data_IF_631152911427
#
_entry.id   IF_631152911427
#
_cell.length_a   1.000
_cell.length_b   1.000
_cell.length_c   1.000
_cell.angle_alpha   90.00
_cell.angle_beta   90.00
_cell.angle_gamma   90.00
#
_symmetry.space_group_name_H-M   'P 1'
#
loop_
_entity.id
_entity.type
_entity.pdbx_description
1 polymer ?
#
# COMPACT_ATOMS: atom_id res chain seq x y z
N UNK A 1 -4.89 -7.09 -47.29
CA UNK A 1 -4.68 -5.82 -46.39
C UNK A 1 -5.01 -4.54 -46.44
N UNK A 2 -5.86 -4.01 -45.61
CA UNK A 2 -6.48 -2.85 -45.85
C UNK A 2 -5.46 -1.71 -45.42
N UNK A 3 -5.12 -0.73 -46.01
CA UNK A 3 -4.09 0.52 -45.57
C UNK A 3 -4.76 1.12 -45.09
N UNK A 4 -4.90 1.49 -43.30
CA UNK A 4 -5.10 2.58 -42.44
C UNK A 4 -4.76 3.91 -43.07
N UNK A 5 -5.44 4.85 -43.56
CA UNK A 5 -5.06 5.99 -43.65
C UNK A 5 -5.31 6.57 -42.65
N UNK A 6 -4.08 7.14 -41.77
CA UNK A 6 -4.22 7.88 -40.87
C UNK A 6 -3.00 8.51 -40.35
N UNK A 7 -3.21 10.21 -40.32
CA UNK A 7 -1.97 11.36 -40.36
C UNK A 7 -1.63 10.78 -38.87
N UNK A 8 -0.19 10.61 -38.61
CA UNK A 8 0.29 10.54 -37.46
C UNK A 8 0.82 12.04 -36.92
N UNK A 9 0.68 12.69 -35.88
CA UNK A 9 1.48 13.83 -35.70
C UNK A 9 2.22 13.41 -34.66
N UNK A 10 3.20 14.42 -34.08
CA UNK A 10 4.33 14.18 -32.69
C UNK A 10 3.33 15.11 -31.60
N UNK A 11 3.19 14.61 -30.12
CA UNK A 11 2.61 15.31 -28.95
C UNK A 11 3.81 15.06 -27.94
N UNK A 12 3.81 16.27 -27.10
CA UNK A 12 4.64 16.10 -26.10
C UNK A 12 3.64 15.64 -24.67
N UNK A 13 2.21 15.62 -24.55
CA UNK A 13 1.39 15.05 -23.99
C UNK A 13 2.36 13.74 -23.40
N UNK A 14 2.29 13.68 -22.04
CA UNK A 14 2.59 12.67 -20.86
C UNK A 14 1.08 11.82 -21.54
N UNK A 15 1.07 10.45 -21.83
CA UNK A 15 0.31 9.45 -22.39
C UNK A 15 0.21 8.26 -21.10
N UNK A 16 -0.37 8.09 -19.95
CA UNK A 16 -0.70 6.65 -19.52
C UNK A 16 -1.19 5.94 -20.34
N UNK A 17 -0.97 4.18 -20.35
CA UNK A 17 -1.38 3.26 -21.11
C UNK A 17 -2.49 2.90 -20.12
N UNK A 18 -2.56 2.91 -18.98
CA UNK A 18 -3.42 2.79 -17.93
C UNK A 18 -4.63 4.10 -17.28
N UNK A 19 -5.22 4.76 -19.18
CA UNK A 19 -6.45 5.63 -18.76
C UNK A 19 -7.26 5.30 -17.74
N UNK A 20 -7.49 3.80 -17.60
CA UNK A 20 -8.36 3.04 -16.44
C UNK A 20 -8.72 3.89 -15.32
N UNK A 21 -7.53 3.51 -14.60
CA UNK A 21 -7.09 3.85 -13.95
C UNK A 21 -7.40 5.23 -12.71
N UNK A 22 -7.04 5.95 -14.22
CA UNK A 22 -7.82 7.95 -13.13
C UNK A 22 -9.23 7.94 -12.78
N UNK A 23 -10.24 6.91 -13.07
CA UNK A 23 -10.90 6.66 -11.97
C UNK A 23 -11.18 5.89 -10.84
N UNK A 24 -10.34 4.99 -11.03
CA UNK A 24 -9.74 4.62 -9.88
C UNK A 24 -9.57 5.30 -8.51
N UNK A 25 -8.00 5.80 -8.92
CA UNK A 25 -7.87 6.45 -7.76
C UNK A 25 -8.68 7.65 -7.00
N UNK A 26 -9.50 8.98 -7.49
CA UNK A 26 -10.60 9.48 -6.70
C UNK A 26 -11.53 8.55 -6.34
N UNK A 27 -11.47 7.40 -6.76
CA UNK A 27 -12.47 6.42 -5.74
C UNK A 27 -12.14 5.88 -4.44
N UNK A 28 -11.38 5.60 -4.45
CA UNK A 28 -10.45 5.14 -3.09
C UNK A 28 -10.50 6.27 -2.35
N UNK A 29 -9.73 7.17 -3.00
CA UNK A 29 -9.92 8.54 -2.13
C UNK A 29 -11.64 9.25 -1.07
N UNK A 30 -12.27 9.02 -2.36
CA UNK A 30 -13.88 8.97 -2.19
C UNK A 30 -14.11 8.04 -0.83
N UNK A 31 -13.78 7.03 -1.10
CA UNK A 31 -13.95 5.84 -0.13
C UNK A 31 -13.61 6.15 1.12
N UNK A 32 -12.45 6.95 1.61
CA UNK A 32 -11.84 6.94 2.55
C UNK A 32 -10.44 6.52 2.74
N UNK A 33 -10.72 5.32 1.68
CA UNK A 33 -9.26 4.25 1.94
C UNK A 33 -8.09 4.49 2.51
N UNK A 34 -7.61 6.04 1.93
CA UNK A 34 -6.19 6.82 2.03
C UNK A 34 -6.17 7.02 3.36
N UNK A 35 -7.47 7.58 3.79
CA UNK A 35 -7.30 8.13 5.19
C UNK A 35 -7.42 6.93 6.47
N UNK A 36 -7.80 6.05 6.28
CA UNK A 36 -8.45 4.87 6.72
C UNK A 36 -6.33 4.08 6.80
N UNK A 37 -6.11 3.86 5.94
CA UNK A 37 -4.89 3.18 5.98
C UNK A 37 -4.03 4.23 6.45
N UNK A 38 -3.82 5.52 6.58
CA UNK A 38 -3.42 6.31 7.50
C UNK A 38 -3.21 5.99 8.70
N UNK A 39 -4.81 6.34 8.86
CA UNK A 39 -5.36 5.86 10.12
C UNK A 39 -5.42 4.37 11.32
N UNK A 40 -5.11 3.69 10.49
CA UNK A 40 -5.01 2.16 11.25
C UNK A 40 -4.37 1.36 11.24
N UNK A 41 -3.39 2.24 10.26
CA UNK A 41 -1.85 1.54 10.37
C UNK A 41 -0.45 2.68 10.82
N UNK A 42 0.28 1.88 11.80
CA UNK A 42 0.99 2.56 12.18
C UNK A 42 2.50 3.05 11.42
N UNK A 43 2.38 3.69 11.62
CA UNK A 43 3.15 5.25 11.10
C UNK A 43 4.65 5.14 11.36
N UNK A 44 5.89 4.93 10.07
CA UNK A 44 7.23 4.93 10.14
C UNK A 44 7.37 5.71 11.94
N UNK A 45 7.96 5.45 12.64
CA UNK A 45 8.57 6.51 13.83
C UNK A 45 9.59 7.17 13.73
N UNK A 46 9.64 7.82 12.61
CA UNK A 46 10.90 8.54 11.74
C UNK A 46 10.08 9.78 10.98
N UNK A 47 10.19 11.21 11.51
CA UNK A 47 9.87 12.46 10.93
C UNK A 47 9.67 12.59 9.87
N UNK A 48 10.79 11.14 8.79
CA UNK A 48 10.67 11.17 7.06
C UNK A 48 10.03 10.37 6.81
N UNK A 49 8.96 9.23 7.64
CA UNK A 49 8.05 8.53 7.22
C UNK A 49 7.50 8.41 6.31
N UNK A 50 7.35 8.01 5.46
CA UNK A 50 5.99 8.42 4.31
C UNK A 50 4.70 7.54 4.95
N UNK A 51 3.11 7.77 4.91
CA UNK A 51 2.60 7.41 5.52
C UNK A 51 1.84 6.28 4.76
N UNK A 52 1.39 5.25 5.62
CA UNK A 52 0.93 3.83 5.06
C UNK A 52 0.39 3.68 3.81
N UNK A 53 -0.34 4.82 3.61
CA UNK A 53 -0.94 4.95 2.15
C UNK A 53 -0.07 5.14 1.24
N UNK A 54 0.90 5.37 1.21
CA UNK A 54 1.78 5.64 0.10
C UNK A 54 2.51 4.40 -0.51
N UNK A 55 2.81 3.22 0.68
CA UNK A 55 3.40 2.35 0.34
C UNK A 55 2.53 1.17 -0.40
N UNK A 56 0.27 0.96 0.38
CA UNK A 56 -0.24 0.33 -0.26
C UNK A 56 -0.61 0.52 -1.31
N UNK A 57 -1.08 1.83 -1.57
CA UNK A 57 -2.19 2.18 -2.44
C UNK A 57 -0.73 1.53 -4.08
N UNK A 58 0.15 2.11 -4.06
CA UNK A 58 1.15 1.68 -5.59
C UNK A 58 0.76 0.06 -4.93
N UNK A 59 0.70 -0.66 -4.58
CA UNK A 59 0.76 -2.37 -4.11
C UNK A 59 -0.72 -2.38 -5.31
N UNK A 60 -1.94 -1.96 -4.91
CA UNK A 60 -3.18 -2.18 -5.34
C UNK A 60 -3.27 -2.06 -6.67
N UNK A 61 -2.59 -0.47 -6.89
CA UNK A 61 -2.72 -0.08 -8.31
C UNK A 61 -1.49 -1.20 -8.88
N UNK A 62 -0.41 -1.40 -9.05
CA UNK A 62 0.23 -2.78 -9.40
C UNK A 62 -0.48 -3.62 -9.74
N UNK A 63 -1.16 -4.43 -8.95
CA UNK A 63 -2.22 -5.52 -9.13
C UNK A 63 -3.12 -5.46 -9.63
N UNK A 64 -3.92 -3.65 -10.16
CA UNK A 64 -5.29 -3.99 -10.76
C UNK A 64 -4.56 -3.47 -12.34
N UNK A 65 -3.35 -3.33 -12.60
CA UNK A 65 -2.33 -3.11 -13.74
C UNK A 65 -1.77 -4.45 -14.26
N UNK A 66 -1.75 -5.75 -13.40
CA UNK A 66 -1.61 -6.85 -13.75
C UNK A 66 -0.03 -7.29 -13.26
N UNK A 67 0.41 -6.51 -12.93
CA UNK A 67 1.83 -6.54 -11.73
C UNK A 67 1.42 -7.91 -10.91
N UNK A 68 2.77 -8.77 -11.04
CA UNK A 68 2.38 -9.70 -9.81
C UNK A 68 4.09 -9.54 -8.99
N UNK A 69 4.37 -8.85 -8.83
CA UNK A 69 5.90 -8.80 -7.87
C UNK A 69 6.10 -7.28 -7.30
N UNK A 70 6.82 -7.18 -6.24
CA UNK A 70 7.06 -5.54 -6.14
C UNK A 70 7.99 -4.77 -6.90
N UNK A 71 8.34 -5.85 -7.96
CA UNK A 71 9.21 -5.20 -8.73
C UNK A 71 8.61 -4.61 -9.80
N UNK A 72 7.33 -4.91 -9.82
CA UNK A 72 6.61 -4.24 -10.47
C UNK A 72 6.13 -2.95 -10.90
N UNK A 73 6.34 -2.83 -9.06
CA UNK A 73 5.94 -1.09 -8.80
C UNK A 73 7.10 -0.01 -9.15
N UNK A 74 7.92 -0.54 -9.23
CA UNK A 74 9.41 0.72 -9.76
C UNK A 74 8.82 1.02 -11.78
N UNK A 75 7.91 0.20 -12.02
CA UNK A 75 7.68 0.40 -13.48
C UNK A 75 6.03 1.57 -13.31
N UNK A 76 5.80 1.10 -12.27
CA UNK A 76 4.74 2.11 -11.96
C UNK A 76 4.62 3.54 -11.67
N UNK A 77 6.39 4.13 -11.00
CA UNK A 77 6.73 5.24 -10.33
C UNK A 77 7.43 5.71 -11.64
N UNK A 78 7.64 4.90 -12.90
CA UNK A 78 8.38 5.47 -13.93
C UNK A 78 7.21 6.13 -15.25
N UNK A 79 5.95 5.88 -14.78
CA UNK A 79 4.84 6.82 -15.31
C UNK A 79 4.74 7.69 -14.32
N UNK A 80 4.89 9.22 -14.72
CA UNK A 80 4.78 9.94 -14.51
C UNK A 80 3.46 10.77 -14.61
N UNK A 81 2.51 9.78 -15.11
CA UNK A 81 0.78 10.40 -15.34
C UNK A 81 0.56 9.65 -13.99
N UNK A 82 0.35 8.53 -14.43
CA UNK A 82 -0.12 7.82 -13.33
C UNK A 82 0.43 8.19 -11.71
N UNK A 83 1.56 8.59 -11.50
CA UNK A 83 2.02 9.45 -10.51
C UNK A 83 1.62 10.53 -9.48
N UNK A 84 1.26 11.26 -10.67
CA UNK A 84 0.15 12.84 -11.07
C UNK A 84 -1.02 12.40 -10.49
N UNK A 85 -1.53 11.68 -11.29
CA UNK A 85 -3.27 11.29 -10.87
C UNK A 85 -3.24 10.68 -9.49
N UNK A 86 -2.63 10.07 -9.30
CA UNK A 86 -2.57 8.69 -7.89
C UNK A 86 -1.93 9.78 -6.58
N UNK A 87 -2.03 11.51 -6.55
CA UNK A 87 -1.50 12.13 -6.05
C UNK A 87 -0.30 11.40 -4.95
N UNK A 88 0.62 10.52 -5.44
CA UNK A 88 1.63 10.05 -4.69
C UNK A 88 3.12 10.52 -5.46
N UNK A 89 3.60 11.67 -5.23
CA UNK A 89 4.39 12.24 -5.76
C UNK A 89 5.63 11.27 -5.77
N UNK A 90 6.19 10.41 -4.95
CA UNK A 90 6.93 9.84 -4.43
C UNK A 90 6.58 8.69 -4.25
N UNK A 91 6.91 7.62 -5.43
CA UNK A 91 6.06 6.63 -5.27
C UNK A 91 7.53 5.58 -4.82
N UNK A 92 7.27 4.64 -3.86
CA UNK A 92 8.69 4.14 -2.85
C UNK A 92 8.89 3.03 -3.62
N UNK A 93 10.17 2.80 -3.75
CA UNK A 93 10.72 1.54 -4.98
C UNK A 93 10.31 0.48 -4.39
N UNK A 94 10.64 -0.53 -5.17
CA UNK A 94 10.16 -2.34 -4.11
C UNK A 94 10.70 -2.73 -3.09
N UNK A 95 12.19 -1.86 -2.95
CA UNK A 95 12.86 -2.66 -1.73
C UNK A 95 11.96 -2.35 -0.41
N UNK A 96 12.10 -0.82 -0.76
CA UNK A 96 11.27 0.16 0.22
C UNK A 96 9.54 -0.19 0.73
N UNK A 97 8.80 -1.08 -0.14
CA UNK A 97 7.63 -1.34 -0.06
C UNK A 97 8.17 -3.17 0.93
N UNK A 98 8.90 -3.83 0.31
CA UNK A 98 9.13 -5.22 0.65
C UNK A 98 9.16 -5.00 1.94
N UNK A 99 10.27 -4.16 2.54
CA UNK A 99 10.51 -3.72 4.02
C UNK A 99 9.16 -3.32 4.23
N UNK A 100 8.58 -2.47 4.16
CA UNK A 100 7.84 -2.27 5.56
C UNK A 100 6.56 -3.68 5.63
N UNK A 101 6.14 -4.38 4.16
CA UNK A 101 5.47 -5.46 4.29
C UNK A 101 6.19 -6.49 5.25
N UNK A 102 7.56 -6.55 5.35
CA UNK A 102 8.18 -7.37 6.18
C UNK A 102 8.45 -7.02 7.40
N UNK A 103 8.33 -5.74 7.90
CA UNK A 103 8.04 -5.05 8.87
C UNK A 103 6.90 -5.45 10.02
N UNK A 104 5.74 -4.90 8.99
CA UNK A 104 4.26 -5.44 9.60
C UNK A 104 3.99 -6.59 9.77
N UNK A 105 4.17 -8.05 8.81
CA UNK A 105 4.31 -9.32 9.31
C UNK A 105 4.77 -9.22 10.37
N UNK A 106 6.10 -9.30 10.95
CA UNK A 106 6.61 -9.43 12.05
C UNK A 106 6.00 -8.77 13.34
N UNK A 107 5.36 -7.42 13.16
CA UNK A 107 4.61 -6.77 14.24
C UNK A 107 2.88 -7.46 14.22
N UNK A 108 2.64 -8.27 13.21
CA UNK A 108 1.58 -9.18 13.38
C UNK A 108 1.72 -10.20 14.44
N UNK A 109 3.24 -10.79 13.98
CA UNK A 109 3.28 -12.01 14.83
C UNK A 109 3.69 -11.78 16.33
N UNK A 110 4.22 -10.43 16.33
CA UNK A 110 4.06 -9.84 17.84
C UNK A 110 3.41 -9.24 18.38
N UNK A 111 2.18 -9.05 17.76
CA UNK A 111 1.27 -8.44 18.46
C UNK A 111 -0.06 -9.56 18.88
N UNK A 112 0.31 -10.78 18.10
CA UNK A 112 -0.37 -12.00 17.95
C UNK A 112 0.19 -13.00 19.37
N UNK A 113 1.51 -12.75 19.22
CA UNK A 113 2.29 -13.97 21.05
C UNK A 113 1.92 -12.65 22.12
N UNK A 114 1.93 -11.54 21.97
CA UNK A 114 1.95 -10.32 23.09
C UNK A 114 0.30 -11.07 23.56
N UNK A 115 -0.39 -11.39 22.67
CA UNK A 115 -1.74 -11.20 23.08
C UNK A 115 -2.30 -12.56 23.68
N UNK A 116 -1.36 -12.92 23.17
CA UNK A 116 -0.96 -14.73 23.52
C UNK A 116 -0.86 -14.78 24.93
N UNK A 117 0.06 -14.17 25.22
CA UNK A 117 0.50 -13.68 26.51
C UNK A 117 -0.32 -12.89 27.54
N UNK A 118 -0.63 -11.80 27.31
CA UNK A 118 -1.95 -11.48 28.08
C UNK A 118 -3.02 -12.35 28.66
N UNK A 119 -3.13 -13.10 27.54
CA UNK A 119 -4.42 -14.09 28.23
C UNK A 119 -3.90 -15.16 28.88
N UNK A 120 -2.23 -15.35 28.67
CA UNK A 120 -2.12 -16.87 29.31
C UNK A 120 -2.36 -15.79 31.06
N UNK A 121 -1.55 -15.09 31.30
CA UNK A 121 -1.33 -13.78 32.78
C UNK A 121 -2.29 -13.35 33.22
N UNK A 122 -2.95 -13.02 32.94
CA UNK A 122 -4.79 -13.28 32.51
C UNK A 122 -5.21 -14.04 33.70
N UNK A 123 -5.15 -15.22 32.81
CA UNK A 123 -5.47 -16.93 33.41
C UNK A 123 -4.73 -17.09 34.85
N UNK A 124 -3.45 -17.26 34.77
CA UNK A 124 -2.75 -17.24 35.93
C UNK A 124 -3.16 -16.47 37.18
N UNK A 125 -3.56 -15.33 37.16
CA UNK A 125 -4.13 -14.09 38.13
C UNK A 125 -5.17 -14.79 38.45
N UNK A 126 -5.89 -15.02 37.88
CA UNK A 126 -7.08 -16.01 38.08
C UNK A 126 -7.55 -17.15 39.04
N UNK A 127 -6.49 -18.26 38.55
CA UNK A 127 -5.68 -19.47 39.11
C UNK A 127 -5.38 -19.68 40.61
N UNK A 128 -4.50 -17.87 40.78
CA UNK A 128 -3.99 -18.01 41.80
C UNK A 128 -5.03 -17.22 42.88
N UNK A 129 -5.84 -17.01 42.67
CA UNK A 129 -7.16 -16.53 43.17
C UNK A 129 -8.25 -17.27 44.11
N UNK A 130 -8.55 -18.45 42.76
CA UNK A 130 -9.36 -19.61 42.78
C UNK A 130 -8.94 -20.62 44.05
N UNK A 131 -7.53 -20.40 43.88
CA UNK A 131 -6.64 -21.73 44.82
C UNK A 131 -6.62 -21.25 46.66
N UNK A 132 -6.79 -19.92 46.62
CA UNK A 132 -6.48 -18.98 48.07
C UNK A 132 -7.86 -18.44 48.67
N UNK A 133 -9.04 -19.55 48.22
CA UNK A 133 -10.40 -19.36 48.90
C UNK A 133 -11.24 -20.96 49.88
#
# INVERSE_FOLDING_TARGET
MSKLNYKLERSNDKITPFGGISLLIPLLDKMGIRDFLDKELDHPGSNRGKPPSSKIIPVILSMICGGRSFSDIDKLSFDKVLSYISGIEDIPDSSSISRYFSKTESMLDEVAVNKTISKLGSLNYKIETFESS
#
